data_IF_500058776295
#
_entry.id   IF_500058776295
#
_cell.length_a   1.000
_cell.length_b   1.000
_cell.length_c   1.000
_cell.angle_alpha   90.00
_cell.angle_beta   90.00
_cell.angle_gamma   90.00
#
_symmetry.space_group_name_H-M   'P 1'
#
loop_
_entity.id
_entity.type
_entity.pdbx_description
1 polymer ?
#
# COMPACT_ATOMS: atom_id res chain seq x y z
N UNK A 1 -11.96 -11.17 -19.94
CA UNK A 1 -12.29 -10.68 -18.64
C UNK A 1 -11.25 -10.77 -18.00
N UNK A 2 -10.96 -10.01 -17.00
CA UNK A 2 -9.83 -9.57 -16.77
C UNK A 2 -8.88 -10.41 -15.23
N UNK A 3 -9.24 -11.76 -15.51
CA UNK A 3 -8.54 -13.11 -15.16
C UNK A 3 -7.87 -13.89 -16.43
N UNK A 4 -8.05 -13.66 -17.46
CA UNK A 4 -7.37 -14.33 -18.37
C UNK A 4 -7.84 -13.64 -19.61
N UNK A 5 -6.50 -12.51 -20.03
CA UNK A 5 -6.80 -11.58 -21.34
C UNK A 5 -5.58 -11.83 -21.09
N UNK A 6 -4.93 -11.91 -22.50
CA UNK A 6 -3.46 -12.12 -23.11
C UNK A 6 -2.95 -10.78 -22.74
N UNK A 7 -3.30 -9.87 -22.50
CA UNK A 7 -2.29 -8.31 -22.12
C UNK A 7 -2.38 -7.94 -21.04
N UNK A 8 -3.01 -8.56 -19.63
CA UNK A 8 -3.31 -8.21 -18.37
C UNK A 8 -3.65 -9.75 -17.78
N UNK A 9 -2.74 -11.19 -17.41
CA UNK A 9 -2.89 -12.05 -16.68
C UNK A 9 -3.09 -11.87 -15.20
N UNK A 10 -3.94 -12.41 -14.16
CA UNK A 10 -3.52 -12.28 -12.88
C UNK A 10 -2.43 -12.96 -12.27
N UNK A 11 -2.43 -12.94 -10.89
CA UNK A 11 -1.26 -14.01 -10.07
C UNK A 11 -2.15 -14.98 -10.22
N UNK A 12 -1.18 -16.26 -9.50
CA UNK A 12 -2.07 -17.24 -9.06
C UNK A 12 -2.49 -17.20 -7.46
N UNK A 13 -2.18 -15.87 -6.40
CA UNK A 13 -2.64 -15.62 -5.71
C UNK A 13 -4.43 -14.59 -5.48
N UNK A 14 -4.59 -14.53 -7.04
CA UNK A 14 -5.87 -13.73 -7.10
C UNK A 14 -6.70 -14.67 -7.52
N UNK A 15 -6.23 -15.75 -8.70
CA UNK A 15 -7.30 -16.77 -8.65
C UNK A 15 -7.67 -17.54 -8.01
N UNK A 16 -6.49 -18.07 -6.73
CA UNK A 16 -6.34 -19.01 -5.53
C UNK A 16 -7.72 -18.16 -4.69
N UNK A 17 -7.32 -17.14 -4.49
CA UNK A 17 -8.47 -16.44 -3.51
C UNK A 17 -9.72 -16.45 -4.11
N UNK A 18 -10.25 -16.34 -5.22
CA UNK A 18 -11.25 -15.77 -6.29
C UNK A 18 -12.31 -16.99 -6.13
N UNK A 19 -11.36 -18.44 -5.99
CA UNK A 19 -11.59 -19.69 -5.76
C UNK A 19 -12.09 -19.75 -4.41
N UNK A 20 -11.35 -20.33 -3.53
CA UNK A 20 -11.68 -20.15 -2.34
C UNK A 20 -13.19 -19.57 -1.89
N UNK A 21 -13.52 -18.16 -2.46
CA UNK A 21 -14.94 -17.35 -1.96
C UNK A 21 -15.90 -17.79 -2.52
N UNK A 22 -15.49 -18.52 -3.59
CA UNK A 22 -16.76 -19.28 -4.69
C UNK A 22 -17.14 -20.76 -3.85
N UNK A 23 -15.88 -21.31 -3.54
CA UNK A 23 -16.04 -22.59 -2.87
C UNK A 23 -16.68 -22.76 -1.97
N UNK A 24 -16.04 -21.71 -1.02
CA UNK A 24 -16.79 -21.53 0.38
C UNK A 24 -18.46 -21.10 0.45
N UNK A 25 -18.62 -20.23 -0.86
CA UNK A 25 -20.51 -20.04 -0.76
C UNK A 25 -20.96 -20.96 -1.33
N UNK A 26 -20.25 -22.33 -1.67
CA UNK A 26 -21.08 -23.29 -2.03
C UNK A 26 -21.11 -24.65 -1.05
N UNK A 27 -20.25 -24.28 0.26
CA UNK A 27 -20.38 -25.24 1.24
C UNK A 27 -18.86 -26.06 1.77
N UNK A 28 -18.01 -25.49 0.43
CA UNK A 28 -16.82 -26.70 1.24
C UNK A 28 -15.48 -25.65 1.67
N UNK A 29 -14.79 -26.24 2.65
CA UNK A 29 -13.67 -25.87 3.09
C UNK A 29 -12.36 -25.93 2.49
N UNK A 30 -12.71 -24.79 1.13
CA UNK A 30 -11.83 -24.01 0.60
C UNK A 30 -10.82 -23.05 0.98
N UNK A 31 -9.71 -23.19 1.24
CA UNK A 31 -8.41 -22.38 2.03
C UNK A 31 -7.40 -22.30 1.03
N UNK A 32 -6.84 -20.95 1.06
CA UNK A 32 -5.10 -21.06 -0.12
C UNK A 32 -4.09 -21.82 0.76
N UNK A 33 -3.36 -22.12 -0.19
CA UNK A 33 -2.30 -22.81 0.30
C UNK A 33 -0.92 -22.19 -0.28
N UNK A 34 0.13 -21.70 0.54
CA UNK A 34 1.21 -20.80 0.03
C UNK A 34 2.40 -21.37 -0.40
N UNK A 35 2.55 -21.85 -1.51
CA UNK A 35 3.64 -22.89 -2.02
C UNK A 35 4.35 -22.21 -2.33
N UNK A 36 5.45 -22.71 -2.42
CA UNK A 36 6.99 -21.94 -3.10
C UNK A 36 6.17 -21.26 -4.41
N UNK A 37 6.80 -19.93 -4.74
CA UNK A 37 6.51 -19.32 -6.06
C UNK A 37 5.17 -19.35 -6.72
N UNK A 38 4.19 -20.45 -5.86
CA UNK A 38 2.88 -20.00 -6.52
C UNK A 38 1.79 -20.25 -4.98
N UNK A 39 0.35 -20.05 -5.54
CA UNK A 39 -0.73 -20.44 -4.15
C UNK A 39 -1.24 -21.07 -5.03
N UNK A 40 -1.45 -22.73 -4.08
CA UNK A 40 -2.60 -23.57 -4.34
C UNK A 40 -3.99 -23.64 -3.51
N UNK A 41 -4.86 -23.85 -3.92
CA UNK A 41 -5.83 -24.08 -2.88
C UNK A 41 -6.20 -25.53 -2.49
N UNK A 42 -6.67 -25.95 -0.97
CA UNK A 42 -6.83 -26.96 -0.79
C UNK A 42 -8.59 -27.10 -0.08
N UNK A 43 -8.87 -28.02 -0.76
CA UNK A 43 -10.04 -28.42 -0.16
C UNK A 43 -10.36 -29.48 0.59
N UNK A 44 -10.55 -28.97 2.25
CA UNK A 44 -10.47 -30.29 3.16
C UNK A 44 -12.39 -30.97 3.25
N UNK A 45 -12.32 -31.79 2.69
CA UNK A 45 -14.17 -33.00 3.20
C UNK A 45 -14.18 -32.51 4.74
N UNK A 46 -15.55 -32.60 5.24
CA UNK A 46 -15.84 -32.99 6.37
C UNK A 46 -15.86 -33.17 7.34
N UNK A 47 -15.78 -33.37 8.76
CA UNK A 47 -15.10 -34.40 9.71
C UNK A 47 -16.26 -35.51 9.54
N UNK A 48 -15.50 -36.72 9.58
CA UNK A 48 -16.06 -37.51 9.20
C UNK A 48 -16.76 -38.26 7.47
N UNK A 49 -16.44 -37.22 6.98
CA UNK A 49 -16.62 -38.08 5.64
C UNK A 49 -15.05 -37.70 5.11
N UNK A 50 -15.06 -38.63 3.52
CA UNK A 50 -14.67 -37.98 2.54
C UNK A 50 -14.78 -36.87 1.35
N UNK A 51 -13.96 -36.90 0.67
CA UNK A 51 -14.07 -35.49 -0.61
C UNK A 51 -15.31 -36.06 -1.18
N UNK A 52 -15.59 -37.15 -1.39
CA UNK A 52 -16.85 -38.10 -2.76
C UNK A 52 -18.40 -37.76 -1.66
N UNK A 53 -17.90 -37.34 -0.11
CA UNK A 53 -18.88 -37.11 0.95
C UNK A 53 -19.51 -38.56 1.10
N UNK A 54 -18.39 -39.70 1.30
CA UNK A 54 -18.65 -41.38 1.69
C UNK A 54 -18.30 -41.14 3.50
N UNK A 55 -19.27 -41.67 4.38
CA UNK A 55 -18.28 -41.48 5.73
C UNK A 55 -17.48 -42.39 5.60
N UNK A 56 -16.42 -41.90 6.76
CA UNK A 56 -15.08 -42.54 7.33
C UNK A 56 -15.62 -42.89 8.39
N UNK A 57 -14.40 -44.15 9.06
CA UNK A 57 -14.58 -45.11 9.70
C UNK A 57 -14.37 -43.76 11.29
N UNK A 58 -14.84 -44.29 12.22
CA UNK A 58 -14.79 -43.25 13.67
C UNK A 58 -12.99 -43.33 13.71
N UNK A 59 -12.61 -42.13 13.47
CA UNK A 59 -11.56 -41.26 13.89
C UNK A 59 -10.71 -41.43 12.68
N UNK A 60 -11.05 -41.71 11.37
CA UNK A 60 -10.30 -41.59 10.41
C UNK A 60 -10.53 -40.32 10.07
N UNK A 61 -9.56 -39.24 9.09
CA UNK A 61 -9.63 -38.22 8.47
C UNK A 61 -9.73 -37.95 7.19
N UNK A 62 -10.41 -37.56 6.23
CA UNK A 62 -10.47 -37.88 4.56
C UNK A 62 -9.58 -36.56 4.61
N UNK A 63 -9.04 -37.19 3.54
CA UNK A 63 -8.02 -36.61 2.34
C UNK A 63 -8.03 -35.53 2.15
N UNK A 64 -7.48 -34.31 1.83
CA UNK A 64 -7.79 -33.15 1.29
C UNK A 64 -7.43 -32.90 0.18
N UNK A 65 -7.69 -32.64 -1.29
CA UNK A 65 -7.75 -32.16 -2.81
C UNK A 65 -6.82 -31.02 -2.24
N UNK A 66 -5.87 -30.76 -3.66
CA UNK A 66 -5.33 -29.60 -4.19
C UNK A 66 -5.84 -29.48 -5.42
N UNK A 67 -5.67 -27.62 -5.79
CA UNK A 67 -6.51 -27.27 -6.56
C UNK A 67 -5.42 -26.22 -6.78
N UNK A 68 -4.76 -26.00 -8.43
CA UNK A 68 -4.50 -24.84 -8.95
C UNK A 68 -5.10 -24.48 -10.21
N UNK A 69 -6.29 -23.25 -9.33
CA UNK A 69 -7.14 -22.80 -10.31
C UNK A 69 -6.30 -21.61 -11.31
N UNK A 70 -5.17 -21.46 -11.09
CA UNK A 70 -4.98 -20.72 -12.48
C UNK A 70 -4.14 -20.99 -13.48
N UNK A 71 -3.69 -22.48 -13.32
CA UNK A 71 -3.51 -23.10 -14.26
C UNK A 71 -4.59 -24.71 -15.25
N UNK A 72 -5.35 -25.01 -13.89
CA UNK A 72 -5.83 -26.04 -14.38
C UNK A 72 -7.24 -26.32 -14.04
N UNK A 73 -8.58 -26.92 -14.58
CA UNK A 73 -9.38 -27.36 -13.56
C UNK A 73 -9.48 -28.75 -13.29
N UNK A 74 -8.38 -29.19 -13.20
CA UNK A 74 -8.22 -30.45 -12.82
C UNK A 74 -7.24 -30.15 -11.29
N UNK A 75 -7.34 -31.47 -10.44
CA UNK A 75 -6.94 -31.38 -8.86
C UNK A 75 -5.46 -31.55 -9.12
N UNK A 76 -4.40 -31.33 -8.62
CA UNK A 76 -2.85 -31.36 -8.38
C UNK A 76 -2.54 -32.23 -7.78
N UNK A 77 -1.82 -33.18 -8.04
CA UNK A 77 -1.34 -34.38 -7.85
C UNK A 77 -0.56 -34.15 -6.07
N UNK A 78 -0.92 -33.96 -5.20
CA UNK A 78 -0.29 -34.84 -4.01
C UNK A 78 1.33 -34.82 -4.36
N UNK A 79 1.69 -36.02 -4.73
CA UNK A 79 3.10 -36.46 -5.13
C UNK A 79 3.87 -35.37 -6.26
N UNK A 80 3.16 -34.89 -6.73
CA UNK A 80 3.69 -33.45 -7.83
C UNK A 80 4.19 -32.38 -6.90
N UNK A 81 3.48 -32.06 -5.87
CA UNK A 81 3.66 -31.09 -5.03
C UNK A 81 4.70 -31.55 -4.39
N UNK A 82 5.00 -32.57 -3.71
CA UNK A 82 5.84 -33.05 -2.59
C UNK A 82 7.08 -33.01 -3.34
N UNK A 83 7.26 -33.56 -4.81
CA UNK A 83 8.22 -33.25 -5.45
C UNK A 83 9.03 -32.69 -6.05
N UNK A 84 7.99 -30.80 -6.32
CA UNK A 84 8.26 -30.11 -6.15
C UNK A 84 9.08 -29.59 -5.07
N UNK A 85 8.66 -29.88 -3.86
CA UNK A 85 9.93 -29.65 -2.58
C UNK A 85 10.42 -29.92 -2.49
N UNK A 86 10.75 -31.35 -2.84
CA UNK A 86 12.21 -31.93 -2.99
C UNK A 86 12.83 -31.45 -4.24
N UNK A 87 12.55 -31.05 -4.47
CA UNK A 87 13.30 -30.03 -5.81
C UNK A 87 13.85 -28.79 -5.43
N UNK A 88 13.21 -28.04 -4.93
CA UNK A 88 13.97 -26.98 -3.98
C UNK A 88 14.27 -27.07 -2.73
N UNK A 89 14.47 -28.38 -2.18
CA UNK A 89 15.69 -28.39 -0.99
C UNK A 89 14.53 -28.22 -0.02
N UNK A 90 13.27 -28.64 0.43
CA UNK A 90 12.33 -28.53 1.31
C UNK A 90 12.85 -29.75 2.32
N UNK A 91 12.97 -29.58 3.50
CA UNK A 91 13.38 -30.38 4.61
C UNK A 91 11.87 -31.50 4.76
N UNK A 92 11.70 -32.47 4.84
CA UNK A 92 10.70 -33.26 5.38
C UNK A 92 9.63 -33.27 6.50
N UNK A 93 10.50 -32.72 7.51
CA UNK A 93 9.67 -31.40 8.52
C UNK A 93 8.74 -30.33 8.39
N UNK A 94 9.38 -29.78 7.26
CA UNK A 94 8.70 -28.15 6.75
C UNK A 94 7.48 -28.25 5.80
N UNK A 95 7.42 -29.97 5.23
CA UNK A 95 6.57 -30.36 3.76
C UNK A 95 5.04 -30.03 4.85
N UNK A 96 5.02 -29.98 5.94
CA UNK A 96 3.45 -30.07 6.30
C UNK A 96 2.88 -28.64 6.22
N UNK A 97 4.04 -27.54 6.69
CA UNK A 97 3.56 -26.21 6.66
C UNK A 97 3.45 -25.88 5.19
N UNK A 98 3.99 -26.38 4.02
CA UNK A 98 3.92 -26.00 3.06
C UNK A 98 2.93 -26.46 2.09
N UNK A 99 2.25 -27.50 2.76
CA UNK A 99 1.08 -28.48 2.00
C UNK A 99 -0.26 -28.26 2.74
N UNK A 100 0.19 -26.99 3.60
CA UNK A 100 -1.11 -26.90 4.81
C UNK A 100 -1.58 -25.45 4.55
N UNK A 101 -2.66 -25.22 4.99
CA UNK A 101 -3.83 -24.23 5.23
C UNK A 101 -2.71 -22.64 5.51
N UNK A 102 -2.77 -21.65 4.12
CA UNK A 102 -2.48 -20.22 5.02
C UNK A 102 -3.59 -19.83 5.23
N UNK A 103 -3.03 -19.36 6.20
CA UNK A 103 -3.71 -17.74 6.93
C UNK A 103 -4.44 -16.85 5.99
N UNK A 104 -5.14 -15.87 6.09
CA UNK A 104 -5.19 -14.43 5.13
C UNK A 104 -4.16 -13.25 5.38
N UNK A 105 -3.69 -13.21 6.61
CA UNK A 105 -2.17 -12.42 6.77
C UNK A 105 -1.22 -12.79 6.10
N UNK A 106 -1.00 -14.03 5.76
CA UNK A 106 0.49 -15.01 4.77
C UNK A 106 -0.04 -14.33 3.86
N UNK A 107 -1.60 -15.14 3.23
CA UNK A 107 -1.82 -14.30 1.54
C UNK A 107 -1.56 -12.89 1.41
N UNK A 108 -2.17 -12.33 2.34
CA UNK A 108 -1.97 -10.67 2.23
C UNK A 108 -0.56 -10.07 2.19
N UNK A 109 0.40 -10.63 3.19
CA UNK A 109 2.08 -10.23 3.21
C UNK A 109 2.22 -10.50 1.67
N UNK A 110 2.24 -11.53 1.21
CA UNK A 110 2.51 -12.61 -0.10
C UNK A 110 2.29 -10.78 -1.31
N UNK A 111 0.90 -11.15 -1.35
CA UNK A 111 0.74 -10.07 -2.56
C UNK A 111 1.00 -8.51 -2.29
N UNK A 112 1.37 -8.27 -0.87
CA UNK A 112 2.57 -7.18 -0.47
C UNK A 112 3.68 -7.18 -1.11
N UNK A 113 4.15 -8.11 -0.90
CA UNK A 113 5.27 -8.86 -1.86
C UNK A 113 5.81 -8.21 -3.11
N UNK A 114 4.44 -8.37 -3.64
CA UNK A 114 4.51 -8.81 -4.70
C UNK A 114 4.35 -7.35 -5.76
N UNK A 115 2.88 -6.92 -5.03
CA UNK A 115 3.42 -5.40 -4.94
C UNK A 115 4.69 -4.76 -5.17
N UNK A 116 5.53 -4.84 -3.94
CA UNK A 116 7.06 -4.40 -3.57
C UNK A 116 7.88 -4.74 -5.04
N UNK A 117 8.06 -6.01 -5.54
CA UNK A 117 9.05 -6.77 -6.19
C UNK A 117 8.18 -5.63 -7.87
N UNK A 118 7.08 -5.24 -7.71
CA UNK A 118 6.57 -4.70 -9.05
C UNK A 118 6.49 -3.38 -9.27
N UNK A 119 6.48 -2.77 -8.03
CA UNK A 119 7.09 -1.25 -7.96
C UNK A 119 8.53 -1.26 -8.21
N UNK A 120 9.04 -1.64 -7.57
CA UNK A 120 10.96 -1.84 -7.80
C UNK A 120 11.36 -2.08 -9.14
N UNK A 121 10.77 -3.24 -9.66
CA UNK A 121 10.85 -3.80 -11.50
C UNK A 121 10.57 -1.89 -12.11
N UNK A 122 9.75 -1.77 -11.56
CA UNK A 122 8.87 -0.14 -12.42
C UNK A 122 10.10 0.97 -12.29
N UNK A 123 10.87 1.12 -11.55
CA UNK A 123 11.49 1.67 -10.90
C UNK A 123 12.86 1.83 -11.72
N UNK A 124 13.07 0.35 -11.61
CA UNK A 124 14.44 0.33 -12.43
C UNK A 124 14.44 -0.05 -14.21
N UNK A 125 13.48 -0.29 -14.38
CA UNK A 125 13.38 0.01 -15.96
C UNK A 125 12.62 0.92 -16.69
N UNK A 126 12.39 1.72 -16.17
CA UNK A 126 12.24 3.16 -16.51
C UNK A 126 10.73 2.64 -17.66
N UNK A 127 10.01 1.86 -17.73
CA UNK A 127 8.70 1.40 -18.58
C UNK A 127 7.51 2.67 -18.08
N UNK A 128 7.45 3.63 -19.09
CA UNK A 128 6.92 4.51 -18.64
C UNK A 128 5.36 4.33 -19.47
N UNK A 129 5.02 3.18 -20.18
CA UNK A 129 3.65 2.67 -20.25
C UNK A 129 2.66 2.50 -19.08
N UNK A 130 3.07 2.29 -18.38
CA UNK A 130 1.94 1.91 -17.21
C UNK A 130 1.57 3.06 -16.82
N UNK A 131 0.99 3.84 -17.53
CA UNK A 131 0.38 5.66 -16.95
C UNK A 131 -0.83 5.83 -15.97
N UNK A 132 -0.89 4.62 -15.00
CA UNK A 132 -1.82 5.27 -14.19
C UNK A 132 -1.69 4.60 -12.65
N UNK A 133 -0.63 4.13 -12.31
CA UNK A 133 -0.05 3.48 -11.38
C UNK A 133 0.60 4.54 -10.53
N UNK A 134 -0.30 4.81 -9.48
CA UNK A 134 0.74 5.64 -8.56
C UNK A 134 1.72 5.37 -7.56
N UNK A 135 2.79 4.98 -8.22
CA UNK A 135 4.12 4.07 -7.49
C UNK A 135 4.37 4.68 -6.42
N UNK A 136 3.90 5.71 -5.92
CA UNK A 136 4.80 6.53 -4.35
C UNK A 136 3.83 5.97 -3.59
N UNK A 137 2.43 5.85 -4.23
CA UNK A 137 1.33 5.82 -2.91
C UNK A 137 1.34 3.74 -2.76
N UNK A 138 1.28 3.15 -4.22
CA UNK A 138 1.87 1.66 -3.69
C UNK A 138 2.96 1.21 -3.26
N UNK A 139 3.96 1.89 -3.35
CA UNK A 139 5.36 1.60 -2.33
C UNK A 139 4.85 1.95 -0.63
N UNK A 140 4.36 2.98 -0.47
CA UNK A 140 3.89 3.30 0.96
C UNK A 140 2.98 2.47 1.37
N UNK A 141 1.64 2.07 1.01
CA UNK A 141 1.11 0.65 1.03
C UNK A 141 1.79 -0.11 1.66
N UNK A 142 2.50 -0.58 0.53
CA UNK A 142 3.12 -1.97 0.81
C UNK A 142 4.61 -1.99 2.09
N UNK A 143 4.85 -0.99 2.02
CA UNK A 143 5.18 -0.99 3.90
C UNK A 143 4.93 -1.04 4.49
N UNK A 144 4.04 -0.24 4.79
CA UNK A 144 2.75 0.45 5.90
C UNK A 144 2.33 -1.69 5.79
N UNK A 145 1.76 -2.48 5.00
CA UNK A 145 1.35 -3.66 5.05
C UNK A 145 2.41 -4.64 5.33
N UNK A 146 3.89 -5.00 5.11
CA UNK A 146 4.49 -5.12 5.96
C UNK A 146 4.53 -4.88 7.33
N UNK A 147 5.03 -4.01 7.34
CA UNK A 147 4.94 -3.20 9.02
C UNK A 147 3.73 -4.11 10.03
N UNK A 148 2.58 -3.71 9.61
CA UNK A 148 1.29 -3.96 10.34
C UNK A 148 0.97 -5.60 10.40
N UNK A 149 1.25 -6.53 8.97
CA UNK A 149 1.41 -7.69 9.21
C UNK A 149 2.56 -8.58 9.01
N UNK A 150 3.18 -8.32 9.36
CA UNK A 150 4.49 -9.23 9.66
C UNK A 150 4.54 -9.78 11.07
N UNK A 151 3.45 -9.75 11.85
CA UNK A 151 3.34 -10.28 12.95
C UNK A 151 4.83 -10.75 13.65
N UNK A 152 5.21 -12.11 13.71
CA UNK A 152 6.11 -13.03 14.63
C UNK A 152 7.29 -12.74 13.84
N UNK A 153 7.43 -11.72 12.90
CA UNK A 153 8.61 -11.64 12.39
C UNK A 153 9.26 -11.08 12.53
N UNK A 154 10.80 -11.26 13.33
CA UNK A 154 11.78 -10.17 13.98
C UNK A 154 11.56 -9.15 13.33
N UNK A 155 11.18 -7.93 14.52
CA UNK A 155 11.96 -6.58 13.92
C UNK A 155 13.16 -6.47 13.29
N UNK A 156 14.44 -7.44 13.32
CA UNK A 156 14.90 -7.37 12.72
C UNK A 156 15.05 -7.26 11.26
N UNK A 157 14.34 -8.23 10.65
CA UNK A 157 13.54 -8.45 8.95
C UNK A 157 12.91 -7.44 8.84
N UNK A 158 12.20 -6.49 9.39
CA UNK A 158 11.60 -5.50 9.00
C UNK A 158 13.00 -4.07 9.18
N UNK A 159 13.48 -4.26 10.03
CA UNK A 159 14.94 -2.92 9.83
C UNK A 159 14.77 -2.92 8.26
N UNK A 160 15.00 -3.59 7.62
CA UNK A 160 15.74 -3.16 6.07
C UNK A 160 14.18 -1.71 5.42
N UNK A 161 13.57 -2.13 5.28
CA UNK A 161 12.42 -1.29 5.25
C UNK A 161 12.13 -0.48 6.03
N UNK A 162 12.65 -0.11 7.32
CA UNK A 162 12.61 1.36 8.16
C UNK A 162 12.65 2.76 7.79
N UNK A 163 14.35 2.31 6.11
CA UNK A 163 14.67 3.83 5.94
C UNK A 163 13.65 3.99 4.74
N UNK A 164 12.88 3.60 4.12
CA UNK A 164 12.33 3.86 2.85
C UNK A 164 11.04 3.85 3.31
N UNK A 165 10.31 3.26 4.68
CA UNK A 165 8.96 3.94 4.78
C UNK A 165 9.48 5.21 5.37
N UNK A 166 10.53 5.93 6.06
CA UNK A 166 10.68 7.25 6.61
C UNK A 166 10.49 7.73 5.62
N UNK A 167 11.44 7.83 4.89
CA UNK A 167 11.98 8.53 3.58
C UNK A 167 10.10 8.76 3.15
N UNK A 168 9.55 7.91 3.11
CA UNK A 168 8.37 8.57 2.38
C UNK A 168 7.55 9.15 3.28
N UNK A 169 7.36 8.89 4.35
CA UNK A 169 6.77 9.55 5.82
C UNK A 169 6.80 10.81 5.23
N UNK A 170 8.25 11.10 5.65
CA UNK A 170 8.69 12.86 6.02
C UNK A 170 8.62 13.70 4.23
N UNK A 171 8.85 12.52 3.36
CA UNK A 171 8.66 13.64 2.03
C UNK A 171 7.26 13.67 1.70
N UNK A 172 6.42 12.50 1.93
CA UNK A 172 4.98 12.72 1.28
C UNK A 172 3.98 12.57 2.01
N UNK A 173 4.25 11.96 3.16
CA UNK A 173 2.65 11.65 4.08
C UNK A 173 3.05 11.92 5.68
N UNK A 174 3.55 13.42 5.74
CA UNK A 174 3.93 13.69 7.23
C UNK A 174 2.67 14.13 8.08
N UNK A 175 1.71 13.70 7.56
CA UNK A 175 0.37 13.70 7.92
C UNK A 175 0.05 12.18 8.77
N UNK A 176 0.24 11.68 8.57
CA UNK A 176 0.31 9.94 9.21
C UNK A 176 1.40 10.25 10.64
N UNK A 177 2.02 11.04 11.00
CA UNK A 177 2.94 10.89 11.92
C UNK A 177 2.23 10.08 13.20
N UNK A 178 1.25 10.40 13.68
CA UNK A 178 0.76 9.89 15.09
C UNK A 178 0.71 8.22 14.45
N UNK A 179 -0.13 7.84 13.08
CA UNK A 179 0.45 6.32 12.77
C UNK A 179 1.80 6.28 12.59
N UNK A 180 2.47 6.14 12.88
CA UNK A 180 3.99 6.41 13.22
C UNK A 180 4.56 5.87 14.50
N UNK A 181 4.25 6.99 14.86
CA UNK A 181 4.19 6.64 16.55
C UNK A 181 3.51 6.10 17.24
N UNK A 182 2.16 5.18 16.92
CA UNK A 182 1.20 4.14 17.34
C UNK A 182 1.73 3.13 16.86
N UNK A 183 1.65 2.51 15.95
CA UNK A 183 1.97 1.52 14.73
C UNK A 183 3.52 1.09 14.64
N UNK A 184 4.17 1.48 14.04
CA UNK A 184 5.64 1.19 13.53
C UNK A 184 6.75 1.55 14.58
N UNK A 185 6.68 2.69 15.40
CA UNK A 185 7.60 2.97 16.31
C UNK A 185 8.13 1.51 17.37
N UNK A 186 7.05 0.99 17.80
CA UNK A 186 6.97 0.36 19.28
C UNK A 186 7.39 -1.04 18.53
N UNK A 187 7.28 -1.36 17.47
CA UNK A 187 7.63 -2.25 16.84
C UNK A 187 9.26 -2.52 16.85
N UNK A 188 9.65 -1.08 17.15
CA UNK A 188 11.40 -1.01 16.61
C UNK A 188 11.98 -0.89 18.51
N UNK A 189 11.21 -1.21 19.58
CA UNK A 189 11.61 -0.39 20.79
C UNK A 189 12.90 -1.20 21.52
N UNK A 190 13.79 -1.06 22.05
CA UNK A 190 15.22 -1.21 22.30
C UNK A 190 16.07 -1.45 21.04
N UNK A 191 15.72 -1.32 19.75
CA UNK A 191 16.55 -0.93 18.71
C UNK A 191 17.22 0.60 18.44
N UNK A 192 18.38 0.70 17.72
CA UNK A 192 18.83 2.29 17.04
C UNK A 192 17.94 2.70 16.13
N UNK A 193 16.90 1.76 15.70
CA UNK A 193 15.84 2.34 14.35
C UNK A 193 14.82 3.35 15.52
N UNK A 194 14.33 3.06 16.58
CA UNK A 194 13.31 3.35 17.34
C UNK A 194 14.03 4.61 17.97
N UNK A 195 15.22 5.35 18.15
CA UNK A 195 15.89 6.36 18.80
C UNK A 195 15.61 7.01 17.60
N UNK A 196 16.58 6.87 16.12
CA UNK A 196 16.41 7.81 14.96
C UNK A 196 14.69 8.20 14.83
N UNK A 197 14.03 7.34 15.04
CA UNK A 197 12.39 7.59 14.51
C UNK A 197 11.95 8.56 15.39
N UNK A 198 12.43 8.02 16.43
CA UNK A 198 11.61 9.24 17.67
C UNK A 198 12.10 10.52 17.42
N UNK A 199 13.76 10.80 17.17
CA UNK A 199 14.52 11.82 16.97
C UNK A 199 13.52 12.78 15.56
N UNK A 200 13.44 11.89 14.83
CA UNK A 200 12.81 12.25 13.36
C UNK A 200 10.96 12.69 13.56
N UNK A 201 10.59 12.20 14.08
CA UNK A 201 9.37 12.14 14.94
C UNK A 201 8.75 13.99 15.58
N UNK A 202 9.63 14.01 16.66
CA UNK A 202 10.12 14.69 17.48
C UNK A 202 10.18 16.38 17.00
N UNK A 203 11.13 16.17 15.70
CA UNK A 203 11.64 17.14 14.83
C UNK A 203 10.24 17.87 14.16
N UNK A 204 9.68 16.53 13.99
CA UNK A 204 8.35 17.01 12.73
C UNK A 204 7.39 17.46 13.47
N UNK A 205 7.16 16.95 15.06
CA UNK A 205 6.38 17.81 15.73
C UNK A 205 6.41 18.96 16.24
N UNK A 206 7.47 18.99 16.91
CA UNK A 206 7.86 20.78 16.98
C UNK A 206 8.07 21.57 16.27
N UNK A 207 8.04 21.04 14.93
CA UNK A 207 8.07 22.30 13.79
C UNK A 207 6.21 22.77 13.63
N UNK A 208 5.63 21.35 13.77
CA UNK A 208 4.23 21.51 13.44
C UNK A 208 3.29 22.08 14.89
N UNK A 209 4.11 22.45 16.16
CA UNK A 209 4.08 23.16 17.45
C UNK A 209 4.28 24.74 17.27
N UNK A 210 5.10 24.78 16.28
CA UNK A 210 5.72 26.25 16.00
C UNK A 210 3.99 26.84 15.87
N UNK A 211 3.70 27.79 16.70
CA UNK A 211 2.48 28.57 16.46
C UNK A 211 2.47 29.26 15.15
N UNK A 212 2.16 29.21 13.89
CA UNK A 212 1.60 29.94 12.65
C UNK A 212 1.11 31.08 12.88
N UNK A 213 1.93 32.62 12.65
CA UNK A 213 1.51 33.63 12.64
C UNK A 213 0.19 33.74 12.03
N UNK A 214 -0.96 34.23 12.87
CA UNK A 214 -2.63 34.55 12.27
C UNK A 214 -2.16 35.44 11.66
N UNK A 215 -2.35 36.15 10.80
CA UNK A 215 -2.31 36.88 9.59
C UNK A 215 -3.92 37.54 9.61
N UNK A 216 -4.53 38.33 10.89
CA UNK A 216 -5.73 39.08 10.42
C UNK A 216 -6.12 40.06 9.50
N UNK A 217 -7.04 40.32 8.94
CA UNK A 217 -7.57 40.97 8.28
C UNK A 217 -8.08 42.41 9.32
N UNK A 218 -7.11 43.47 8.99
CA UNK A 218 -7.59 44.61 9.62
C UNK A 218 -8.07 45.46 8.57
N UNK A 219 -8.27 46.87 9.17
CA UNK A 219 -8.75 47.78 8.32
C UNK A 219 -7.66 48.46 6.75
N UNK A 220 -6.57 47.96 7.21
CA UNK A 220 -5.65 48.46 6.33
C UNK A 220 -6.01 47.22 4.97
N UNK A 221 -6.22 46.28 5.14
CA UNK A 221 -6.67 44.99 4.14
C UNK A 221 -8.03 45.51 3.41
N UNK A 222 -8.55 46.66 3.20
CA UNK A 222 -9.97 46.76 2.42
C UNK A 222 -9.93 46.55 1.44
N UNK A 223 -8.66 46.26 0.57
CA UNK A 223 -8.72 45.79 -0.71
C UNK A 223 -9.05 44.34 -1.23
N UNK A 224 -8.55 43.56 0.24
CA UNK A 224 -8.54 42.23 -0.40
C UNK A 224 -10.37 41.76 -0.31
N UNK A 225 -10.70 41.26 -1.43
CA UNK A 225 -12.30 40.83 -1.91
C UNK A 225 -12.59 39.84 -1.50
N UNK A 226 -11.48 38.50 -1.66
CA UNK A 226 -11.83 37.67 -1.63
C UNK A 226 -11.35 36.30 -0.44
N UNK A 227 -12.36 35.12 0.17
CA UNK A 227 -11.50 34.86 1.90
C UNK A 227 -11.10 33.48 1.38
N UNK A 228 -10.22 33.17 2.28
CA UNK A 228 -9.84 32.18 2.78
C UNK A 228 -10.79 31.10 3.09
N UNK A 229 -11.17 30.24 1.86
CA UNK A 229 -11.53 28.95 2.04
C UNK A 229 -12.92 29.34 0.97
N UNK A 230 -12.74 30.27 0.38
CA UNK A 230 -13.32 30.64 -0.83
C UNK A 230 -13.46 29.98 -2.09
N UNK A 231 -14.48 28.88 -2.97
CA UNK A 231 -14.14 28.28 -4.03
C UNK A 231 -14.32 29.23 -5.36
N UNK A 232 -13.50 29.36 -6.36
CA UNK A 232 -13.34 29.77 -7.26
C UNK A 232 -13.27 29.02 -8.46
N UNK A 233 -13.21 29.49 -9.83
CA UNK A 233 -13.35 28.96 -11.40
C UNK A 233 -12.43 30.36 -12.03
N UNK A 234 -10.98 29.65 -12.29
CA UNK A 234 -10.26 30.62 -12.85
C UNK A 234 -10.38 31.34 -14.14
N UNK A 235 -10.22 32.37 -14.30
CA UNK A 235 -10.99 33.26 -15.52
C UNK A 235 -10.51 32.88 -16.96
N UNK A 236 -9.23 32.90 -16.61
CA UNK A 236 -8.21 32.09 -18.27
C UNK A 236 -8.33 30.99 -18.51
N UNK A 237 -8.14 30.19 -17.29
CA UNK A 237 -7.63 28.75 -17.00
C UNK A 237 -8.86 27.40 -16.59
N UNK A 238 -9.96 28.34 -16.86
CA UNK A 238 -11.20 27.41 -16.03
C UNK A 238 -11.19 26.59 -14.98
N UNK A 239 -10.17 26.16 -14.12
CA UNK A 239 -9.88 25.48 -13.13
C UNK A 239 -10.47 25.68 -11.91
N UNK A 240 -11.02 24.88 -11.41
CA UNK A 240 -11.88 25.11 -9.98
C UNK A 240 -10.40 24.81 -9.03
N UNK A 241 -10.49 26.22 -8.08
CA UNK A 241 -9.60 26.04 -6.73
C UNK A 241 -10.12 26.60 -5.63
N UNK A 242 -9.56 26.30 -4.38
CA UNK A 242 -9.99 26.98 -3.36
C UNK A 242 -8.68 28.12 -2.59
N UNK A 243 -9.39 29.66 -2.07
CA UNK A 243 -7.82 30.17 -1.45
C UNK A 243 -7.62 29.77 -0.37
N UNK A 244 -6.30 29.87 -0.32
CA UNK A 244 -5.47 29.34 1.05
C UNK A 244 -4.98 30.38 1.36
N UNK A 245 -4.32 31.83 1.03
CA UNK A 245 -3.81 32.65 1.68
C UNK A 245 -3.90 33.99 0.46
N UNK A 246 -3.81 34.84 1.00
CA UNK A 246 -3.64 36.15 0.36
C UNK A 246 -2.45 37.15 0.49
N UNK A 247 -1.85 38.00 -0.39
CA UNK A 247 -0.71 38.70 -0.22
C UNK A 247 -1.78 40.08 -0.54
N UNK A 248 -1.02 41.05 0.41
CA UNK A 248 -1.75 42.66 -0.19
C UNK A 248 -1.63 43.32 -1.42
N UNK A 249 0.01 42.56 -1.40
CA UNK A 249 1.34 43.24 -2.24
C UNK A 249 1.78 42.29 -2.80
N UNK A 250 2.43 42.61 -3.87
CA UNK A 250 3.51 41.28 -4.86
C UNK A 250 4.75 41.79 -3.82
N UNK A 251 5.40 40.96 -3.08
CA UNK A 251 6.86 40.54 -2.22
C UNK A 251 7.45 39.69 -3.22
N UNK A 252 7.80 39.17 -4.20
CA UNK A 252 8.73 38.35 -5.15
C UNK A 252 9.76 39.21 -5.58
N UNK A 253 10.70 38.63 -5.77
CA UNK A 253 12.17 39.53 -6.54
C UNK A 253 11.95 39.87 -8.04
N UNK A 254 12.10 41.09 -7.89
CA UNK A 254 12.05 41.88 -9.28
C UNK A 254 11.97 41.40 -10.33
N UNK A 255 12.96 40.53 -10.89
CA UNK A 255 13.25 39.54 -11.86
C UNK A 255 12.30 38.51 -11.73
N UNK A 256 11.39 37.36 -10.84
CA UNK A 256 10.35 36.97 -10.92
C UNK A 256 9.03 37.99 -11.17
N UNK A 257 8.80 39.24 -10.78
CA UNK A 257 7.81 40.23 -11.27
C UNK A 257 7.51 40.59 -12.85
N UNK A 258 8.86 41.09 -13.22
CA UNK A 258 9.10 41.36 -14.65
C UNK A 258 8.96 40.44 -15.16
N UNK A 259 9.65 38.79 -15.05
CA UNK A 259 8.58 37.38 -15.77
C UNK A 259 7.43 37.42 -16.48
N UNK A 260 7.04 37.80 -14.81
CA UNK A 260 5.37 37.47 -14.63
C UNK A 260 4.90 38.68 -15.18
N UNK A 261 5.48 39.73 -15.71
CA UNK A 261 4.62 40.87 -16.14
C UNK A 261 3.76 41.58 -14.76
N UNK A 262 3.53 41.36 -13.29
CA UNK A 262 3.36 41.85 -12.53
C UNK A 262 2.62 43.38 -12.93
N UNK A 263 3.80 44.00 -12.91
CA UNK A 263 3.45 45.35 -12.96
C UNK A 263 2.85 45.84 -14.13
N UNK A 264 2.17 45.36 -15.44
CA UNK A 264 1.72 45.24 -16.32
C UNK A 264 0.15 44.90 -15.96
N UNK A 265 -0.08 44.44 -15.07
CA UNK A 265 -1.64 44.42 -14.56
C UNK A 265 -2.06 45.58 -13.65
N UNK A 266 -3.46 45.81 -13.95
CA UNK A 266 -4.70 46.79 -13.65
C UNK A 266 -3.89 47.65 -12.21
N UNK A 267 -3.86 47.13 -11.21
CA UNK A 267 -3.19 47.22 -9.98
C UNK A 267 -1.58 46.90 -9.40
N UNK A 268 -1.23 46.61 -10.69
CA UNK A 268 0.35 46.33 -10.63
C UNK A 268 0.89 45.41 -9.31
N UNK A 269 2.13 45.81 -9.16
CA UNK A 269 2.58 44.72 -7.77
C UNK A 269 1.46 45.49 -6.55
N UNK A 270 0.87 46.44 -6.42
CA UNK A 270 0.04 47.01 -5.16
C UNK A 270 -1.13 46.64 -5.06
N UNK A 271 -1.64 45.79 -5.70
CA UNK A 271 -3.03 45.03 -5.58
C UNK A 271 -2.55 43.44 -5.04
N UNK A 272 -4.05 43.42 -4.40
CA UNK A 272 -3.90 42.03 -3.45
C UNK A 272 -3.87 40.52 -4.48
N UNK A 273 -2.76 39.26 -3.75
CA UNK A 273 -2.51 38.42 -4.61
C UNK A 273 -3.05 37.62 -3.62
N UNK A 274 -3.91 36.38 -4.65
CA UNK A 274 -4.39 35.41 -3.58
C UNK A 274 -3.47 33.87 -4.05
N UNK A 275 -3.28 32.85 -2.78
CA UNK A 275 -2.61 31.38 -3.26
C UNK A 275 -3.65 30.71 -3.29
N UNK A 276 -3.92 29.35 -4.09
CA UNK A 276 -4.66 28.64 -4.56
C UNK A 276 -4.54 27.13 -4.56
N UNK A 277 -5.18 26.59 -4.03
CA UNK A 277 -5.15 24.46 -4.17
C UNK A 277 -6.21 24.56 -4.97
#
# INVERSE_FOLDING_TARGET
MALNSCEHNSLPLVSAAIYCHVAQWLGLDARPCGFPFHVHVIVTPRPGFDIDGNELKPGEQGAPIYMDPFRSETETSLFDLQNQLNVLGIANADKVTYLGKSSTREITLRCSKNILNSVHYLYQFHDLQLASVDVTNARYATLWSLMLLSGSSTPQELRLYVPWLMELFVADFPWDIHLIEKYVAPLFQGMVEYDHMLETLHVMRAADEIPKQVRWRTAVHKEIKYKIGQVFRHRRYDYIAVITRWDAECDAGEQWMMRMGIDRLPGGRHQSFYHAL
#
